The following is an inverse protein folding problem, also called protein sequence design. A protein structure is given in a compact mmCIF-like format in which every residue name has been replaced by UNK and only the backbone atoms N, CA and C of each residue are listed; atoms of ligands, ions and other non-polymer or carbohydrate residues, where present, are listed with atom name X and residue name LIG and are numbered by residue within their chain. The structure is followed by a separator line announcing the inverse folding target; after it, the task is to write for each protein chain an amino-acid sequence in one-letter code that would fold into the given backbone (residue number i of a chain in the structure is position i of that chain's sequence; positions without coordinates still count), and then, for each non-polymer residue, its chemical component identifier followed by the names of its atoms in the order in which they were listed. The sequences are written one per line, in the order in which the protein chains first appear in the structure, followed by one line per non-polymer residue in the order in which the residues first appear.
data_IF_922832360760
#
_entry.id   IF_922832360760
#
_cell.length_a   1.000
_cell.length_b   1.000
_cell.length_c   1.000
_cell.angle_alpha   90.00
_cell.angle_beta   90.00
_cell.angle_gamma   90.00
#
_symmetry.space_group_name_H-M   'P 1'
#
loop_
_entity.id
_entity.type
_entity.pdbx_description
1 polymer ?
#
# COMPACT_ATOMS: atom_id res chain seq x y z
N UNK A 1 16.11 6.12 -15.15
CA UNK A 1 15.40 5.93 -13.72
C UNK A 1 15.93 7.12 -13.05
N UNK A 2 17.40 7.57 -13.53
CA UNK A 2 17.70 8.81 -13.05
C UNK A 2 17.36 9.94 -13.18
N UNK A 3 16.78 10.30 -14.12
CA UNK A 3 16.01 11.44 -14.74
C UNK A 3 15.13 11.69 -14.07
N UNK A 4 14.36 10.69 -13.14
CA UNK A 4 12.87 10.59 -12.62
C UNK A 4 12.84 10.76 -10.72
N UNK A 5 11.50 11.73 -11.05
CA UNK A 5 11.09 11.52 -9.32
C UNK A 5 10.20 11.24 -9.00
N UNK A 6 10.09 11.15 -7.91
CA UNK A 6 8.85 9.94 -7.33
C UNK A 6 8.37 10.99 -5.87
N UNK A 7 7.24 10.61 -6.29
CA UNK A 7 6.29 10.73 -4.85
C UNK A 7 5.93 9.86 -3.93
N UNK A 8 5.95 9.47 -3.11
CA UNK A 8 6.07 8.30 -1.68
C UNK A 8 4.89 8.75 -0.61
N UNK A 9 3.54 9.22 -0.85
CA UNK A 9 2.96 9.38 0.06
C UNK A 9 2.82 7.92 1.23
N UNK A 10 2.97 8.21 3.22
CA UNK A 10 3.05 7.62 3.90
C UNK A 10 4.18 7.39 4.38
N UNK A 11 4.72 7.77 5.75
CA UNK A 11 6.17 7.06 5.91
C UNK A 11 6.19 6.22 7.04
N UNK A 12 5.17 5.25 6.85
CA UNK A 12 5.00 4.13 7.90
C UNK A 12 6.03 2.68 7.92
N UNK A 13 5.86 1.85 7.79
CA UNK A 13 6.69 0.89 7.77
C UNK A 13 7.08 0.27 6.29
N UNK A 14 6.14 0.15 5.51
CA UNK A 14 6.13 -0.32 4.28
C UNK A 14 6.28 0.91 3.28
N UNK A 15 5.90 2.05 3.72
CA UNK A 15 7.00 3.76 3.04
C UNK A 15 8.23 3.76 3.16
N UNK A 16 9.12 3.22 4.68
CA UNK A 16 10.09 3.52 4.72
C UNK A 16 10.83 2.52 3.83
N UNK A 17 10.12 1.08 3.82
CA UNK A 17 10.88 0.28 2.92
C UNK A 17 11.18 0.31 1.51
N UNK A 18 9.96 0.56 0.98
CA UNK A 18 9.65 1.62 -0.42
C UNK A 18 10.76 2.88 -1.00
N UNK A 19 11.18 3.69 0.29
CA UNK A 19 11.95 5.28 0.04
C UNK A 19 13.14 4.55 -0.01
N UNK A 20 14.11 3.66 0.97
CA UNK A 20 15.07 3.13 1.33
C UNK A 20 15.40 2.36 -0.51
N UNK A 21 14.66 1.72 -0.89
CA UNK A 21 15.19 0.87 -2.64
C UNK A 21 14.95 1.72 -3.31
N UNK A 22 13.97 2.97 -3.41
CA UNK A 22 14.16 4.44 -4.33
C UNK A 22 15.29 4.96 -4.30
N UNK A 23 15.60 5.37 -3.13
CA UNK A 23 16.75 5.89 -3.38
C UNK A 23 18.03 5.51 -3.52
N UNK A 24 17.79 3.86 -3.13
CA UNK A 24 19.24 2.62 -3.33
C UNK A 24 19.35 2.60 -4.83
N UNK A 25 17.92 2.76 -5.52
CA UNK A 25 18.02 2.64 -6.92
C UNK A 25 18.57 3.92 -7.50
N UNK A 26 19.03 4.89 -7.33
CA UNK A 26 19.29 6.29 -8.08
C UNK A 26 18.27 6.57 -8.45
N UNK A 27 16.99 7.08 -8.06
CA UNK A 27 16.15 8.22 -8.65
C UNK A 27 16.53 9.48 -8.83
N UNK A 28 15.94 10.06 -9.27
CA UNK A 28 16.75 11.68 -9.25
C UNK A 28 16.22 12.27 -7.89
N UNK A 29 15.30 12.43 -7.46
CA UNK A 29 14.48 12.51 -6.48
C UNK A 29 13.29 11.87 -5.70
N UNK A 30 13.39 12.10 -4.87
CA UNK A 30 12.16 11.37 -3.89
C UNK A 30 11.30 12.23 -2.56
N UNK A 31 10.46 12.67 -2.84
CA UNK A 31 9.57 13.46 -2.14
C UNK A 31 9.02 12.46 -1.45
N UNK A 32 8.85 12.29 0.37
CA UNK A 32 8.05 11.82 1.24
C UNK A 32 7.33 12.56 1.47
N UNK A 33 6.23 12.02 1.43
CA UNK A 33 4.90 13.31 2.01
C UNK A 33 4.20 12.31 3.14
N UNK A 34 4.10 13.00 4.09
CA UNK A 34 3.36 12.20 5.28
C UNK A 34 2.84 13.40 6.34
N UNK A 35 1.49 13.37 6.48
CA UNK A 35 0.99 14.65 7.79
C UNK A 35 0.33 14.38 8.72
N UNK A 36 1.10 13.15 9.25
CA UNK A 36 0.80 12.63 10.37
C UNK A 36 2.21 12.88 11.77
N UNK A 37 1.82 12.71 12.44
CA UNK A 37 3.17 12.93 13.27
C UNK A 37 3.42 11.27 14.00
N UNK A 38 5.13 10.98 14.22
CA UNK A 38 5.34 9.74 15.14
C UNK A 38 4.39 9.42 16.03
N UNK A 39 3.74 8.23 16.23
CA UNK A 39 3.11 7.38 16.95
C UNK A 39 4.59 6.96 18.23
N UNK A 40 4.34 6.76 19.50
CA UNK A 40 5.10 5.49 20.29
C UNK A 40 5.36 4.33 19.32
N UNK A 41 4.62 3.56 18.72
CA UNK A 41 4.84 2.55 17.37
C UNK A 41 5.92 2.92 16.80
N UNK A 42 5.72 3.97 16.05
CA UNK A 42 6.74 4.02 15.04
C UNK A 42 8.41 3.73 14.97
N UNK A 43 9.10 3.71 16.16
CA UNK A 43 10.55 3.89 15.88
C UNK A 43 10.45 1.93 16.36
N UNK A 44 9.49 1.21 16.23
CA UNK A 44 9.98 -0.09 16.63
C UNK A 44 9.29 -0.80 15.30
N UNK A 45 8.64 -0.01 14.59
CA UNK A 45 8.57 -0.56 13.17
C UNK A 45 8.88 0.11 11.72
N UNK A 46 9.43 1.33 11.98
CA UNK A 46 9.93 2.27 11.21
C UNK A 46 11.38 2.77 11.28
N UNK A 47 12.51 1.96 10.42
CA UNK A 47 13.81 2.05 10.59
C UNK A 47 14.47 3.37 9.85
N UNK A 48 13.73 4.40 9.72
CA UNK A 48 14.57 5.70 9.23
C UNK A 48 14.02 6.37 10.17
N UNK A 49 13.10 6.72 11.41
CA UNK A 49 12.76 7.38 12.60
C UNK A 49 13.89 6.91 13.63
N UNK A 50 14.45 7.72 14.07
CA UNK A 50 14.87 7.81 15.33
C UNK A 50 14.14 7.61 16.26
N UNK A 51 14.57 6.84 17.36
CA UNK A 51 13.93 6.88 18.94
C UNK A 51 14.02 8.14 19.67
N UNK A 52 13.24 8.53 19.97
CA UNK A 52 13.10 9.88 21.07
C UNK A 52 12.43 11.10 20.22
N UNK A 53 12.09 10.72 18.56
CA UNK A 53 11.66 11.41 17.56
C UNK A 53 9.58 11.60 17.44
N UNK A 54 8.97 11.22 18.36
CA UNK A 54 7.80 11.07 19.19
C UNK A 54 7.11 12.34 19.06
N UNK A 55 6.21 12.75 18.65
CA UNK A 55 5.60 14.41 18.42
C UNK A 55 6.13 14.74 17.10
N UNK A 56 7.15 14.56 16.56
CA UNK A 56 8.02 15.26 15.29
C UNK A 56 6.83 14.47 14.19
N UNK A 57 6.86 15.33 13.21
CA UNK A 57 6.20 14.90 11.66
C UNK A 57 6.96 13.65 11.17
N UNK A 58 5.95 12.40 10.78
CA UNK A 58 6.66 11.22 10.00
C UNK A 58 7.82 11.40 9.30
N UNK A 59 7.38 12.30 8.02
CA UNK A 59 8.25 12.40 6.83
C UNK A 59 9.76 13.23 7.51
N UNK A 60 9.38 14.16 8.01
CA UNK A 60 10.91 15.04 8.58
C UNK A 60 11.53 14.23 9.76
N UNK A 61 10.70 13.16 10.11
CA UNK A 61 12.00 12.31 11.37
C UNK A 61 12.58 11.07 10.62
N UNK A 62 12.17 11.08 9.10
CA UNK A 62 12.55 9.96 7.99
C UNK A 62 14.03 10.37 7.80
N UNK A 63 14.01 11.92 7.30
CA UNK A 63 14.51 12.88 6.24
C UNK A 63 16.26 12.12 6.24
N UNK A 64 16.76 12.64 7.34
CA UNK A 64 17.80 12.61 8.12
C UNK A 64 18.70 11.42 7.38
N UNK A 65 17.93 10.28 8.09
CA UNK A 65 18.46 8.27 7.69
C UNK A 65 18.28 8.08 6.16
N UNK A 66 17.00 8.99 5.57
CA UNK A 66 16.85 8.32 3.93
C UNK A 66 17.64 9.43 3.18
N UNK A 67 18.47 10.38 3.55
CA UNK A 67 19.06 11.00 2.61
C UNK A 67 20.69 10.63 2.65
N UNK A 68 21.04 10.15 3.42
CA UNK A 68 22.07 9.48 3.72
C UNK A 68 22.23 8.24 3.43
N UNK A 69 21.47 7.77 2.95
CA UNK A 69 20.97 6.35 1.89
C UNK A 69 21.50 6.68 0.88
N UNK A 70 21.81 7.46 0.30
CA UNK A 70 22.25 8.12 -1.63
C UNK A 70 22.42 9.38 -1.61
N UNK A 71 23.60 9.98 -1.22
CA UNK A 71 23.63 11.36 -1.58
C UNK A 71 23.26 12.01 -2.98
N UNK A 72 23.25 11.34 -3.71
CA UNK A 72 22.97 11.70 -5.37
C UNK A 72 21.35 11.88 -5.31
N UNK A 73 20.80 11.61 -4.38
CA UNK A 73 19.03 11.73 -4.36
C UNK A 73 18.67 12.74 -3.53
N UNK A 74 17.73 13.84 -4.22
CA UNK A 74 17.25 14.73 -3.98
C UNK A 74 16.11 14.18 -2.95
N UNK A 75 16.08 14.35 -1.96
CA UNK A 75 14.97 13.42 -0.84
C UNK A 75 14.50 14.93 -0.30
N UNK A 76 13.61 15.13 -0.60
CA UNK A 76 12.46 16.12 0.04
C UNK A 76 11.30 15.22 0.92
N UNK A 77 10.92 16.49 1.93
CA UNK A 77 9.52 16.26 2.75
C UNK A 77 8.31 17.11 2.59
N UNK A 78 7.43 16.64 2.61
CA UNK A 78 6.04 17.73 2.78
C UNK A 78 5.70 16.97 3.51
N UNK A 79 4.66 18.09 4.11
CA UNK A 79 4.07 17.81 5.51
C UNK A 79 2.07 17.82 5.72
N UNK A 80 1.90 18.49 4.65
CA UNK A 80 0.49 18.78 4.49
C UNK A 80 -0.05 17.50 3.68
N UNK A 81 -1.32 17.95 4.12
CA UNK A 81 -2.69 16.50 3.87
C UNK A 81 -2.51 15.71 2.33
N UNK A 82 -2.12 14.98 1.94
CA UNK A 82 -2.68 14.74 0.58
C UNK A 82 -3.45 15.48 -0.48
N UNK A 83 -4.56 15.06 1.23
CA UNK A 83 -6.31 15.32 -0.04
C UNK A 83 -6.27 17.01 -0.57
N UNK A 84 -5.90 17.56 0.44
CA UNK A 84 -5.48 19.34 0.06
C UNK A 84 -4.48 19.58 -0.65
N UNK A 85 -3.67 18.97 -1.53
CA UNK A 85 -2.77 18.91 -2.63
C UNK A 85 -3.70 19.36 -4.00
N UNK A 86 -2.77 20.75 -4.92
CA UNK A 86 -3.85 20.81 -6.13
C UNK A 86 -3.37 19.90 -7.35
N UNK A 87 -4.33 19.46 -8.31
CA UNK A 87 -3.58 18.75 -8.81
C UNK A 87 -1.94 19.34 -9.42
N UNK A 88 -2.15 20.41 -9.95
CA UNK A 88 -0.85 20.99 -10.10
C UNK A 88 0.52 20.71 -9.49
N UNK A 89 0.37 20.02 -8.37
CA UNK A 89 1.50 19.81 -7.30
C UNK A 89 1.80 18.28 -7.74
N UNK A 90 0.74 17.42 -8.47
CA UNK A 90 1.34 16.31 -9.28
C UNK A 90 1.61 16.06 -10.44
N UNK A 91 1.98 17.23 -11.49
CA UNK A 91 2.44 17.23 -12.83
C UNK A 91 4.21 17.70 -11.70
N UNK A 92 4.49 17.73 -10.84
CA UNK A 92 5.48 17.87 -10.58
C UNK A 92 7.16 16.48 -10.90
N UNK A 93 5.85 15.00 -11.18
CA UNK A 93 6.30 14.12 -10.35
C UNK A 93 6.50 12.88 -11.82
N UNK A 94 7.35 11.74 -12.18
CA UNK A 94 6.59 11.31 -13.38
C UNK A 94 5.96 10.19 -13.32
N UNK A 95 4.69 9.70 -14.18
CA UNK A 95 4.04 8.27 -14.49
C UNK A 95 4.66 8.15 -15.75
N UNK A 96 4.98 6.84 -16.11
CA UNK A 96 5.16 6.55 -17.25
C UNK A 96 4.65 5.07 -17.76
N UNK A 97 3.30 4.54 -16.80
CA UNK A 97 2.90 3.32 -16.99
C UNK A 97 1.01 3.20 -16.90
N UNK A 98 0.56 3.61 -17.86
CA UNK A 98 -1.00 3.41 -17.94
C UNK A 98 -1.52 1.63 -17.58
N UNK A 99 -2.44 1.71 -17.01
CA UNK A 99 -3.60 0.84 -16.73
C UNK A 99 -4.64 1.17 -16.33
N UNK A 100 -5.24 0.08 -16.18
CA UNK A 100 -7.07 0.55 -16.28
C UNK A 100 -7.21 1.41 -15.00
N UNK A 101 -7.85 2.62 -14.78
CA UNK A 101 -8.25 3.06 -13.54
C UNK A 101 -8.46 2.22 -12.25
N UNK A 102 -7.67 2.63 -11.33
CA UNK A 102 -8.08 1.66 -9.77
C UNK A 102 -9.30 1.46 -9.55
N UNK A 103 -10.01 2.94 -9.66
CA UNK A 103 -11.96 2.46 -9.90
C UNK A 103 -12.67 1.77 -9.89
N UNK A 104 -12.47 1.03 -11.63
CA UNK A 104 -12.73 -0.18 -12.08
C UNK A 104 -11.51 -1.60 -11.53
N UNK A 105 -10.69 -1.42 -11.39
CA UNK A 105 -10.35 -2.42 -10.99
C UNK A 105 -10.90 -2.80 -9.52
N UNK A 106 -11.15 -2.02 -8.79
CA UNK A 106 -12.34 -2.14 -7.65
C UNK A 106 -13.65 -2.67 -7.68
N UNK A 107 -14.23 -2.02 -8.57
CA UNK A 107 -15.60 -2.17 -8.96
C UNK A 107 -15.51 -3.46 -9.94
N UNK A 108 -15.02 -4.52 -9.97
CA UNK A 108 -15.48 -5.57 -10.30
C UNK A 108 -16.58 -6.01 -10.42
N UNK A 109 -17.18 -6.47 -11.71
CA UNK A 109 -18.56 -7.02 -11.82
C UNK A 109 -18.58 -8.45 -11.92
N UNK A 110 -19.04 -9.16 -11.19
CA UNK A 110 -19.00 -10.32 -10.91
C UNK A 110 -20.17 -11.61 -11.43
N UNK A 111 -21.27 -10.52 -11.79
CA UNK A 111 -22.53 -10.99 -12.51
C UNK A 111 -22.37 -11.92 -13.59
N UNK A 112 -21.33 -11.60 -14.67
CA UNK A 112 -21.08 -12.06 -15.64
C UNK A 112 -20.42 -13.64 -15.44
N UNK A 113 -21.26 -14.01 -16.56
CA UNK A 113 -20.21 -15.87 -16.39
C UNK A 113 -18.90 -15.55 -16.73
N UNK A 114 -18.14 -14.95 -17.35
CA UNK A 114 -16.58 -14.66 -17.85
C UNK A 114 -16.11 -14.62 -16.29
N UNK A 115 -16.75 -13.02 -15.70
CA UNK A 115 -15.70 -13.40 -13.85
C UNK A 115 -16.49 -14.04 -13.16
N UNK A 116 -17.90 -14.79 -12.85
CA UNK A 116 -17.57 -16.05 -12.36
C UNK A 116 -16.86 -17.25 -12.94
N UNK A 117 -16.19 -17.41 -14.12
CA UNK A 117 -15.48 -18.55 -14.11
C UNK A 117 -13.62 -18.00 -13.54
N UNK A 118 -13.67 -16.61 -13.73
CA UNK A 118 -12.55 -16.16 -13.03
C UNK A 118 -12.39 -15.96 -11.49
N UNK A 119 -14.07 -15.88 -11.28
CA UNK A 119 -13.48 -15.56 -9.75
C UNK A 119 -13.40 -17.14 -8.63
N UNK A 120 -13.37 -17.87 -9.55
CA UNK A 120 -12.40 -19.89 -9.03
C UNK A 120 -11.11 -19.52 -8.99
N UNK A 121 -10.57 -18.71 -9.35
CA UNK A 121 -9.03 -18.62 -9.51
C UNK A 121 -8.80 -17.33 -9.26
N UNK A 122 -9.14 -16.59 -9.02
CA UNK A 122 -9.12 -14.95 -8.14
C UNK A 122 -8.80 -15.16 -6.42
N UNK A 123 -7.52 -14.94 -5.96
CA UNK A 123 -7.21 -15.03 -4.50
C UNK A 123 -7.96 -14.57 -3.61
N UNK A 124 -8.25 -15.06 -2.32
CA UNK A 124 -9.31 -14.54 -1.52
C UNK A 124 -8.74 -13.31 -1.34
N UNK A 125 -7.55 -12.70 -1.19
CA UNK A 125 -6.79 -11.54 -0.53
C UNK A 125 -7.60 -10.32 -1.65
N UNK A 126 -7.96 -10.48 -2.49
CA UNK A 126 -8.89 -9.13 -3.14
C UNK A 126 -10.03 -8.58 -2.46
N UNK A 127 -10.61 -9.84 -2.07
CA UNK A 127 -11.66 -9.54 -1.15
C UNK A 127 -11.11 -9.20 0.45
N UNK A 128 -10.15 -9.23 0.54
CA UNK A 128 -9.63 -9.16 1.90
C UNK A 128 -9.18 -7.50 1.92
N UNK A 129 -8.92 -7.07 0.86
CA UNK A 129 -8.44 -6.13 0.54
C UNK A 129 -9.69 -5.00 0.98
N UNK A 130 -10.75 -5.42 0.08
CA UNK A 130 -12.11 -5.11 0.01
C UNK A 130 -13.01 -4.10 1.19
N UNK A 131 -12.82 -5.81 2.36
CA UNK A 131 -13.07 -5.32 3.81
C UNK A 131 -12.36 -4.00 4.39
N UNK A 132 -11.15 -4.28 4.52
CA UNK A 132 -10.13 -3.34 4.90
C UNK A 132 -9.73 -2.09 4.57
N UNK A 133 -10.17 -1.46 2.72
CA UNK A 133 -10.41 -0.76 2.62
C UNK A 133 -11.91 0.15 3.12
N UNK A 134 -13.02 -0.86 3.34
CA UNK A 134 -14.09 -0.30 3.81
C UNK A 134 -14.26 -0.14 5.01
N UNK A 135 -13.80 -0.82 5.86
CA UNK A 135 -13.54 -0.67 7.52
C UNK A 135 -12.58 0.61 7.49
N UNK A 136 -11.42 1.01 6.60
CA UNK A 136 -10.67 2.27 6.72
C UNK A 136 -11.19 3.44 6.48
N UNK A 137 -12.13 3.50 5.30
CA UNK A 137 -13.33 4.11 4.72
C UNK A 137 -14.70 4.39 6.30
N UNK A 138 -14.70 3.64 7.09
CA UNK A 138 -16.44 4.06 7.92
C UNK A 138 -15.08 4.21 9.49
N UNK A 139 -13.91 4.03 9.76
CA UNK A 139 -13.36 3.91 10.87
C UNK A 139 -12.32 5.81 11.03
N UNK A 140 -11.60 5.61 9.78
CA UNK A 140 -11.20 6.76 9.70
C UNK A 140 -9.54 6.35 9.55
N UNK A 141 -9.07 4.67 10.31
CA UNK A 141 -8.34 3.86 10.57
C UNK A 141 -8.04 2.59 10.54
N UNK A 142 -7.01 2.16 10.60
CA UNK A 142 -6.65 0.23 10.71
C UNK A 142 -6.81 0.06 11.41
N UNK A 143 -7.24 -1.49 11.50
CA UNK A 143 -7.97 -2.56 12.64
C UNK A 143 -6.60 -2.71 13.43
N UNK A 144 -6.76 -2.19 14.72
CA UNK A 144 -5.88 -2.21 16.04
C UNK A 144 -5.66 -3.49 16.53
N UNK A 145 -4.65 -4.17 17.21
CA UNK A 145 -4.41 -4.90 18.33
C UNK A 145 -4.70 -4.19 19.43
N UNK A 146 -5.01 -2.99 19.87
CA UNK A 146 -5.61 -2.82 21.08
C UNK A 146 -6.97 -3.03 20.94
N UNK A 147 -7.71 -2.67 19.89
CA UNK A 147 -9.37 -2.67 19.73
C UNK A 147 -9.34 -4.13 18.98
N UNK A 148 -8.98 -5.14 19.15
CA UNK A 148 -8.53 -6.38 18.27
C UNK A 148 -10.08 -7.17 18.67
N UNK A 149 -10.72 -7.31 19.58
CA UNK A 149 -12.01 -7.55 19.70
C UNK A 149 -13.11 -6.98 18.98
N UNK A 150 -13.24 -5.57 19.50
CA UNK A 150 -14.14 -4.92 18.52
C UNK A 150 -13.75 -4.62 17.04
N UNK A 151 -12.92 -4.69 16.52
CA UNK A 151 -12.66 -4.26 15.25
C UNK A 151 -12.31 -5.98 14.64
N UNK A 152 -12.40 -7.13 15.22
CA UNK A 152 -12.46 -8.53 14.65
C UNK A 152 -14.06 -8.56 14.22
N UNK A 153 -14.69 -8.48 15.33
CA UNK A 153 -16.51 -8.35 15.09
C UNK A 153 -16.79 -7.33 13.97
N UNK A 154 -16.47 -6.39 13.98
CA UNK A 154 -16.62 -5.34 12.79
C UNK A 154 -16.03 -5.58 11.60
N UNK A 155 -14.78 -5.97 11.64
CA UNK A 155 -14.49 -6.59 10.27
C UNK A 155 -15.43 -7.80 9.36
N UNK A 156 -15.95 -8.80 10.67
CA UNK A 156 -16.40 -10.17 10.03
C UNK A 156 -18.21 -9.59 9.53
N UNK A 157 -18.40 -8.07 10.17
CA UNK A 157 -19.72 -7.93 9.39
C UNK A 157 -19.53 -7.08 8.22
N UNK A 158 -18.63 -6.46 8.37
CA UNK A 158 -18.17 -5.54 6.71
C UNK A 158 -17.73 -7.23 6.01
N UNK A 159 -17.05 -7.68 5.99
CA UNK A 159 -16.67 -8.89 4.84
C UNK A 159 -18.55 -9.27 4.99
N UNK A 160 -19.50 -9.85 5.53
CA UNK A 160 -20.82 -9.99 4.91
C UNK A 160 -21.44 -9.39 4.09
N UNK A 161 -21.14 -7.86 4.75
CA UNK A 161 -21.76 -6.65 3.69
C UNK A 161 -21.40 -6.58 2.20
N UNK A 162 -20.05 -6.74 2.60
CA UNK A 162 -19.41 -6.39 1.21
C UNK A 162 -19.31 -7.25 0.29
N UNK A 163 -19.43 -8.85 0.72
CA UNK A 163 -19.05 -9.53 -0.08
C UNK A 163 -20.49 -9.98 -0.83
N UNK A 164 -21.41 -9.91 -0.06
CA UNK A 164 -23.00 -9.45 -0.54
C UNK A 164 -23.37 -8.52 -1.66
N UNK A 165 -22.56 -7.21 -1.53
CA UNK A 165 -23.12 -6.23 -2.39
C UNK A 165 -22.49 -6.92 -3.11
N UNK A 166 -21.76 -7.83 -3.75
CA UNK A 166 -20.63 -8.08 -4.76
C UNK A 166 -21.38 -9.29 -5.63
N UNK A 167 -22.58 -9.74 -5.08
CA UNK A 167 -23.14 -11.17 -5.52
C UNK A 167 -22.05 -11.95 -5.22
N UNK A 168 -21.11 -12.18 -4.05
CA UNK A 168 -20.20 -13.39 -3.85
C UNK A 168 -20.86 -14.14 -2.61
N UNK A 169 -20.24 -15.30 -2.61
CA UNK A 169 -20.09 -16.23 -1.44
C UNK A 169 -19.62 -15.70 -0.24
N UNK A 170 -19.79 -15.31 1.11
CA UNK A 170 -18.94 -15.12 2.06
C UNK A 170 -17.76 -16.12 2.38
N UNK A 171 -18.13 -16.95 2.09
CA UNK A 171 -17.15 -18.39 2.08
C UNK A 171 -15.92 -18.43 1.55
N UNK A 172 -16.04 -17.37 0.52
CA UNK A 172 -14.48 -16.98 -0.42
C UNK A 172 -13.32 -16.33 0.65
N UNK A 173 -13.87 -15.62 1.86
CA UNK A 173 -12.90 -15.08 2.69
C UNK A 173 -13.16 -15.89 4.18
N UNK A 174 -12.20 -16.97 4.46
CA UNK A 174 -12.71 -17.48 5.85
C UNK A 174 -12.84 -16.19 6.86
N UNK A 175 -13.05 -16.99 8.08
CA UNK A 175 -13.68 -16.23 8.98
C UNK A 175 -12.32 -16.04 9.86
N UNK A 176 -11.45 -16.36 9.89
CA UNK A 176 -10.43 -16.85 10.68
C UNK A 176 -9.01 -15.57 9.80
N UNK A 177 -9.69 -14.94 8.77
CA UNK A 177 -8.73 -13.62 8.60
C UNK A 177 -8.90 -12.39 9.56
N UNK A 178 -9.47 -12.34 9.76
CA UNK A 178 -9.19 -11.35 11.37
C UNK A 178 -8.22 -12.02 12.14
N UNK A 179 -7.80 -12.79 12.30
CA UNK A 179 -6.67 -12.91 13.06
C UNK A 179 -5.11 -13.11 12.56
N UNK A 180 -4.92 -12.39 11.09
CA UNK A 180 -3.99 -12.63 10.13
C UNK A 180 -3.45 -10.99 9.63
N UNK A 181 -4.67 -10.31 9.37
CA UNK A 181 -4.61 -8.98 9.17
C UNK A 181 -4.68 -7.24 9.83
N UNK A 182 -4.26 -7.90 10.77
CA UNK A 182 -3.95 -6.30 11.91
C UNK A 182 -2.50 -5.90 11.91
N UNK A 183 -1.87 -5.19 12.09
CA UNK A 183 -1.03 -4.26 12.23
C UNK A 183 0.07 -4.29 11.13
N UNK A 184 1.05 -3.90 10.83
CA UNK A 184 2.58 -3.37 10.44
C UNK A 184 3.63 -4.51 10.72
N UNK A 185 3.74 -5.88 9.99
CA UNK A 185 4.43 -6.45 10.24
C UNK A 185 5.50 -6.21 9.47
N UNK A 186 7.10 -5.89 10.15
CA UNK A 186 8.04 -5.51 9.31
C UNK A 186 8.76 -6.54 8.50
N UNK A 187 8.40 -7.89 8.52
CA UNK A 187 8.81 -8.63 7.04
C UNK A 187 7.93 -8.89 6.41
N UNK A 188 6.50 -8.59 6.39
CA UNK A 188 5.93 -8.26 5.25
C UNK A 188 5.87 -6.97 4.71
N UNK A 189 6.25 -5.67 5.01
CA UNK A 189 6.71 -4.76 4.66
C UNK A 189 8.02 -4.82 3.85
N UNK A 190 8.78 -5.30 4.41
CA UNK A 190 10.33 -5.84 3.13
C UNK A 190 10.18 -6.41 2.04
N UNK A 191 8.90 -7.16 1.98
CA UNK A 191 8.70 -8.13 0.81
C UNK A 191 7.71 -7.65 -0.15
N UNK A 192 6.80 -6.65 0.34
CA UNK A 192 5.74 -6.12 -0.37
C UNK A 192 6.40 -4.58 -0.60
N UNK A 193 7.33 -3.98 0.03
CA UNK A 193 7.93 -2.77 -0.37
C UNK A 193 9.27 -2.99 -1.38
N UNK A 194 9.64 -4.59 -1.53
CA UNK A 194 10.38 -4.43 -2.61
C UNK A 194 9.84 -4.81 -3.75
N UNK A 195 8.62 -5.75 -3.68
CA UNK A 195 8.36 -6.02 -5.03
C UNK A 195 7.50 -5.17 -5.68
N UNK A 196 6.99 -4.05 -4.82
CA UNK A 196 6.61 -2.45 -5.40
C UNK A 196 7.55 -1.30 -5.92
N UNK A 197 8.81 -1.37 -4.91
CA UNK A 197 9.45 -0.54 -5.53
C UNK A 197 10.78 -1.07 -6.53
N UNK A 198 10.64 -2.30 -6.42
CA UNK A 198 10.59 -2.81 -8.39
C UNK A 198 9.95 -2.50 -9.54
N UNK A 199 8.83 -2.43 -9.09
CA UNK A 199 8.02 -2.58 -10.56
C UNK A 199 7.65 -0.87 -10.41
N UNK A 200 7.76 0.29 -9.73
CA UNK A 200 8.24 1.12 -9.65
C UNK A 200 9.60 1.78 -11.03
N UNK A 201 10.38 0.70 -10.50
CA UNK A 201 12.02 1.44 -10.95
C UNK A 201 11.50 0.68 -12.41
N UNK A 202 11.13 -0.77 -12.58
CA UNK A 202 10.46 -1.03 -14.19
C UNK A 202 9.83 0.10 -14.49
N UNK A 203 8.70 0.79 -14.20
CA UNK A 203 7.97 1.51 -15.17
C UNK A 203 8.54 2.51 -15.55
N UNK A 204 9.45 3.23 -14.29
CA UNK A 204 10.51 4.78 -14.41
C UNK A 204 11.27 4.73 -15.52
N UNK A 205 12.24 3.32 -15.30
CA UNK A 205 13.24 2.63 -16.74
C UNK A 205 12.52 2.49 -17.96
N UNK A 206 11.45 2.00 -18.22
CA UNK A 206 10.72 2.05 -19.29
C UNK A 206 11.31 0.19 -19.75
N UNK A 207 11.61 -0.57 -18.73
CA UNK A 207 12.48 -2.05 -18.90
C UNK A 207 11.91 -2.84 -18.27
N UNK A 208 11.70 -3.81 -19.04
CA UNK A 208 10.74 -5.26 -18.73
C UNK A 208 9.51 -5.19 -18.44
N UNK A 209 8.31 -5.97 -18.72
CA UNK A 209 7.29 -6.00 -18.51
C UNK A 209 6.60 -5.53 -16.85
N UNK A 210 5.94 -4.96 -16.84
CA UNK A 210 5.28 -4.43 -15.32
C UNK A 210 4.06 -5.58 -14.35
N UNK A 211 4.27 -6.05 -13.70
CA UNK A 211 2.91 -6.92 -13.51
C UNK A 211 1.95 -5.74 -13.56
N UNK A 212 0.47 -6.81 -13.77
CA UNK A 212 -0.62 -5.88 -14.33
C UNK A 212 -1.72 -6.89 -13.73
N UNK A 213 -2.35 -5.97 -12.82
CA UNK A 213 -2.38 -4.82 -11.98
C UNK A 213 -2.60 -4.86 -10.99
N UNK A 214 -2.62 -5.70 -10.29
CA UNK A 214 -2.44 -6.20 -8.65
C UNK A 214 -0.91 -6.95 -7.87
N UNK A 215 -0.88 -7.02 -6.74
CA UNK A 215 -0.09 -7.85 -6.28
C UNK A 215 -0.27 -8.02 -4.72
N UNK A 216 -0.51 -9.48 -4.95
CA UNK A 216 -0.98 -10.03 -3.31
C UNK A 216 0.26 -11.47 -2.75
N UNK A 217 0.25 -11.04 -1.37
CA UNK A 217 1.14 -11.50 -0.32
C UNK A 217 0.72 -12.38 0.56
N UNK A 218 0.46 -13.16 0.81
CA UNK A 218 0.46 -14.18 1.89
C UNK A 218 1.16 -14.54 2.72
N UNK A 219 1.54 -14.18 3.51
CA UNK A 219 3.39 -14.04 4.77
C UNK A 219 2.66 -15.04 5.60
N UNK A 220 1.58 -16.08 5.94
CA UNK A 220 1.37 -17.49 6.58
C UNK A 220 1.47 -18.52 5.73
N UNK A 221 1.65 -18.32 4.23
CA UNK A 221 1.60 -19.63 3.43
C UNK A 221 2.58 -19.11 2.36
N UNK A 222 3.54 -18.02 2.26
CA UNK A 222 4.54 -17.72 1.66
C UNK A 222 4.06 -17.31 0.37
N UNK A 223 2.39 -17.06 -0.45
CA UNK A 223 2.67 -16.98 -1.69
C UNK A 223 2.40 -15.42 -2.42
N UNK A 224 2.61 -15.16 -3.28
CA UNK A 224 2.88 -14.12 -4.15
C UNK A 224 2.16 -14.38 -5.36
N UNK A 225 1.26 -13.65 -5.56
CA UNK A 225 0.28 -13.86 -6.47
C UNK A 225 0.25 -12.68 -6.95
N UNK A 226 0.29 -12.19 -8.68
CA UNK A 226 -0.32 -11.46 -9.84
C UNK A 226 -1.75 -11.67 -9.84
N UNK A 227 -2.48 -10.71 -10.07
CA UNK A 227 -4.05 -10.44 -10.83
C UNK A 227 -4.34 -9.18 -11.05
N UNK A 228 -4.98 -9.68 -12.35
CA UNK A 228 -5.24 -8.80 -13.45
C UNK A 228 -6.53 -8.36 -13.43
N UNK A 229 -7.06 -7.35 -12.34
CA UNK A 229 -8.81 -7.53 -12.23
C UNK A 229 -8.99 -5.64 -12.93
N UNK A 230 -10.13 -5.67 -13.21
CA UNK A 230 -10.57 -4.57 -14.22
C UNK A 230 -11.31 -4.90 -15.61
N UNK A 231 -11.57 -3.86 -16.44
CA UNK A 231 -11.99 -4.17 -17.65
C UNK A 231 -10.61 -4.77 -18.39
N UNK A 232 -10.63 -5.74 -19.42
CA UNK A 232 -9.55 -5.90 -20.50
C UNK A 232 -9.70 -4.69 -21.50
#
# INVERSE_FOLDING_TARGET
LRASRVLLVGMKGLGAEIAKNLILAGVKGLTMLDHEQVSPEDPGAQFLIRTGSVGRNRAEASLERAQNLNPMVDVKVDTEDIEKKPESFFTQFDAKVVFCPVKEALEVDWSSEKAKAALKRTTSDYFLLQVLLKFRTDKGRDPSSDTYGEDSELLLQIRNDVLDSLGVSPELLPEDFVRYCFSEMAPVCAVVGGILAQEIVKALSQRDPPHNNFFFFDGMKGNGIVECLGPK
#
